data_IF_449730288128
#
_entry.id   IF_449730288128
#
_cell.length_a   1.000
_cell.length_b   1.000
_cell.length_c   1.000
_cell.angle_alpha   90.00
_cell.angle_beta   90.00
_cell.angle_gamma   90.00
#
_symmetry.space_group_name_H-M   'P 1'
#
loop_
_entity.id
_entity.type
_entity.pdbx_description
1 polymer ?
#
# COMPACT_ATOMS: atom_id res chain seq x y z
N UNK A 1 -36.04 1.56 -47.30
CA UNK A 1 -35.96 2.77 -46.65
C UNK A 1 -35.71 2.22 -44.83
N UNK A 2 -35.91 0.60 -45.03
CA UNK A 2 -36.19 0.95 -43.17
C UNK A 2 -34.91 0.22 -42.77
N UNK A 3 -33.99 0.10 -43.64
CA UNK A 3 -32.65 -1.02 -43.19
C UNK A 3 -31.49 0.06 -43.10
N UNK A 4 -31.45 1.62 -43.23
CA UNK A 4 -30.89 2.46 -43.04
C UNK A 4 -31.25 3.56 -41.47
N UNK A 5 -32.05 3.00 -40.92
CA UNK A 5 -32.74 3.95 -40.07
C UNK A 5 -32.11 3.26 -38.64
N UNK A 6 -32.25 1.80 -38.70
CA UNK A 6 -31.72 0.69 -37.96
C UNK A 6 -30.18 0.96 -37.32
N UNK A 7 -29.38 1.22 -38.02
CA UNK A 7 -28.04 1.41 -38.49
C UNK A 7 -27.33 2.43 -37.51
N UNK A 8 -28.31 3.56 -37.67
CA UNK A 8 -28.03 4.92 -37.13
C UNK A 8 -28.99 4.97 -35.55
N UNK A 9 -29.52 4.23 -35.59
CA UNK A 9 -30.18 4.00 -33.64
C UNK A 9 -29.03 3.25 -33.00
N UNK A 10 -28.42 1.76 -34.06
CA UNK A 10 -27.39 1.27 -33.57
C UNK A 10 -26.02 2.21 -32.92
N UNK A 11 -25.78 2.84 -33.86
CA UNK A 11 -24.60 3.68 -33.48
C UNK A 11 -24.93 4.91 -32.22
N UNK A 12 -26.05 4.84 -32.24
CA UNK A 12 -26.52 6.40 -31.03
C UNK A 12 -26.51 5.82 -29.74
N UNK A 13 -26.88 4.38 -29.34
CA UNK A 13 -26.78 3.31 -28.18
C UNK A 13 -25.22 2.93 -28.03
N UNK A 14 -24.71 3.14 -28.71
CA UNK A 14 -22.57 3.13 -28.31
C UNK A 14 -22.08 4.24 -27.70
N UNK A 15 -23.31 5.61 -27.33
CA UNK A 15 -22.17 6.35 -27.07
C UNK A 15 -22.70 6.74 -25.32
N UNK A 16 -23.97 6.01 -24.90
CA UNK A 16 -24.62 6.24 -24.05
C UNK A 16 -24.28 5.74 -22.89
N UNK A 17 -23.21 4.55 -22.86
CA UNK A 17 -22.58 3.85 -21.38
C UNK A 17 -21.94 4.18 -20.78
N UNK A 18 -20.90 5.59 -20.98
CA UNK A 18 -20.75 5.85 -19.45
C UNK A 18 -21.39 5.41 -18.14
N UNK A 19 -20.49 4.73 -17.41
CA UNK A 19 -20.91 4.50 -15.89
C UNK A 19 -20.87 6.53 -15.09
N UNK A 20 -22.02 6.99 -15.26
CA UNK A 20 -21.92 8.27 -14.58
C UNK A 20 -21.71 8.32 -13.07
N UNK A 21 -20.33 7.88 -12.56
CA UNK A 21 -19.91 7.43 -10.82
C UNK A 21 -18.08 7.80 -10.94
N UNK A 22 -17.49 7.88 -12.37
CA UNK A 22 -16.19 8.33 -11.98
C UNK A 22 -15.86 9.74 -11.87
N UNK A 23 -15.24 9.38 -10.16
CA UNK A 23 -14.22 10.68 -9.53
C UNK A 23 -14.14 11.52 -10.75
N UNK A 24 -13.95 12.93 -10.28
CA UNK A 24 -13.27 14.12 -11.53
C UNK A 24 -11.90 14.29 -11.29
N UNK A 25 -11.27 13.10 -11.47
CA UNK A 25 -9.56 13.12 -11.00
C UNK A 25 -8.78 11.82 -11.88
N UNK A 26 -9.66 11.46 -12.73
CA UNK A 26 -8.81 10.22 -13.53
C UNK A 26 -8.85 10.10 -14.96
N UNK A 27 -9.01 11.22 -15.72
CA UNK A 27 -9.47 11.64 -16.96
C UNK A 27 -7.90 11.50 -17.84
N UNK A 28 -7.23 10.87 -18.03
CA UNK A 28 -5.85 10.79 -18.08
C UNK A 28 -4.88 9.46 -17.85
N UNK A 29 -5.20 8.82 -17.26
CA UNK A 29 -4.47 7.47 -16.49
C UNK A 29 -4.93 6.30 -17.05
N UNK A 30 -4.46 5.58 -18.13
CA UNK A 30 -5.10 3.88 -18.41
C UNK A 30 -3.42 3.21 -18.53
N UNK A 31 -4.42 2.11 -17.59
CA UNK A 31 -3.12 0.90 -17.34
C UNK A 31 -3.98 0.02 -18.42
N UNK A 32 -3.22 0.05 -19.24
CA UNK A 32 -3.35 -1.23 -20.23
C UNK A 32 -3.60 -2.56 -19.72
N UNK A 33 -3.92 -4.08 -20.55
CA UNK A 33 -3.97 -5.24 -19.88
C UNK A 33 -1.97 -5.34 -19.97
N UNK A 34 -1.81 -6.46 -19.08
CA UNK A 34 -0.28 -6.28 -19.06
C UNK A 34 -0.31 -7.85 -18.22
N UNK A 35 1.06 -8.32 -18.58
CA UNK A 35 1.16 -9.69 -17.86
C UNK A 35 2.10 -9.43 -16.82
N UNK A 36 2.07 -10.14 -15.24
CA UNK A 36 2.33 -10.31 -14.77
C UNK A 36 3.47 -11.96 -13.92
N UNK A 37 4.20 -12.23 -13.74
CA UNK A 37 4.41 -13.10 -13.37
C UNK A 37 4.21 -13.47 -11.74
N UNK A 38 3.68 -14.84 -11.64
CA UNK A 38 3.05 -15.08 -10.37
C UNK A 38 3.47 -16.68 -9.85
N UNK A 39 3.75 -17.06 -8.42
CA UNK A 39 3.95 -18.61 -8.10
C UNK A 39 2.27 -18.83 -7.66
N UNK A 40 1.96 -19.32 -8.24
CA UNK A 40 0.37 -19.73 -7.08
C UNK A 40 0.59 -20.77 -6.62
N UNK A 41 0.00 -20.71 -5.23
CA UNK A 41 0.23 -22.36 -4.07
C UNK A 41 -1.25 -22.77 -3.78
N UNK A 42 -1.28 -23.52 -4.25
CA UNK A 42 -2.43 -25.11 -4.40
C UNK A 42 -2.69 -25.61 -2.99
N UNK A 43 -3.58 -25.65 -2.98
CA UNK A 43 -3.63 -27.19 -2.12
C UNK A 43 -3.58 -28.78 -2.91
N UNK A 44 -2.83 -29.68 -2.18
CA UNK A 44 -2.63 -31.19 -2.83
C UNK A 44 -4.16 -31.58 -2.74
N UNK A 45 -4.34 -32.42 -3.72
CA UNK A 45 -5.84 -33.36 -3.92
C UNK A 45 -6.01 -34.11 -2.36
N UNK A 46 -4.80 -34.57 -1.75
CA UNK A 46 -4.48 -35.20 -0.63
C UNK A 46 -4.81 -34.43 0.62
N UNK A 47 -4.45 -32.75 0.41
CA UNK A 47 -5.03 -31.93 1.32
C UNK A 47 -4.28 -31.17 2.57
N UNK A 48 -3.09 -32.14 2.74
CA UNK A 48 -1.86 -32.28 3.62
C UNK A 48 -0.60 -30.73 3.03
N UNK A 49 -0.81 -30.75 2.27
CA UNK A 49 0.36 -30.48 1.61
C UNK A 49 0.06 -28.94 0.33
N UNK A 50 1.01 -27.95 0.14
CA UNK A 50 0.93 -27.45 -0.80
C UNK A 50 1.66 -27.61 -2.04
N UNK A 51 1.12 -27.04 -3.13
CA UNK A 51 2.19 -26.98 -4.04
C UNK A 51 1.87 -25.56 -5.21
N UNK A 52 3.34 -25.37 -5.45
CA UNK A 52 3.55 -24.45 -5.94
C UNK A 52 3.32 -24.48 -7.81
N UNK A 53 2.93 -23.00 -8.54
CA UNK A 53 2.70 -23.51 -9.95
C UNK A 53 3.15 -22.05 -10.26
N UNK A 54 4.18 -22.14 -10.62
CA UNK A 54 4.31 -20.86 -11.57
C UNK A 54 3.39 -20.38 -13.23
N UNK A 55 3.29 -19.31 -13.11
CA UNK A 55 1.89 -18.52 -14.03
C UNK A 55 1.96 -17.48 -13.99
N UNK A 56 1.72 -17.06 -15.57
CA UNK A 56 1.89 -15.25 -15.98
C UNK A 56 0.39 -15.08 -16.26
N UNK A 57 -0.05 -14.21 -15.14
CA UNK A 57 -1.47 -13.20 -15.09
C UNK A 57 -1.69 -12.40 -16.17
N UNK A 58 -2.89 -12.85 -16.62
CA UNK A 58 -3.63 -11.24 -17.31
C UNK A 58 -3.56 -10.32 -16.55
N UNK A 59 -3.49 -8.91 -15.97
CA UNK A 59 -3.89 -8.03 -15.32
C UNK A 59 -4.62 -7.36 -16.19
N UNK A 60 -5.92 -7.34 -16.49
CA UNK A 60 -6.78 -6.27 -16.82
C UNK A 60 -7.16 -5.05 -16.46
N UNK A 61 -7.25 -3.93 -17.27
CA UNK A 61 -7.26 -2.76 -17.12
C UNK A 61 -8.09 -2.04 -15.21
N UNK A 62 -7.59 -1.62 -14.48
CA UNK A 62 -8.48 -1.50 -13.09
C UNK A 62 -8.22 -2.58 -12.10
N UNK A 63 -7.54 -3.80 -12.75
CA UNK A 63 -7.28 -4.44 -11.57
C UNK A 63 -5.45 -4.16 -11.83
N UNK A 64 -5.11 -4.94 -10.12
CA UNK A 64 -3.88 -5.23 -9.92
C UNK A 64 -3.16 -6.49 -10.01
N UNK A 65 -2.01 -6.84 -10.00
CA UNK A 65 -1.49 -7.88 -9.88
C UNK A 65 -1.66 -8.95 -8.99
N UNK A 66 -1.72 -8.45 -7.48
CA UNK A 66 -2.17 -9.20 -6.68
C UNK A 66 -3.84 -9.18 -6.11
N UNK A 67 -4.49 -8.75 -6.66
CA UNK A 67 -6.16 -9.00 -7.30
C UNK A 67 -6.12 -10.23 -7.91
N UNK A 68 -5.01 -9.80 -8.94
CA UNK A 68 -5.21 -10.92 -9.87
C UNK A 68 -4.70 -12.46 -9.41
N UNK A 69 -3.76 -12.49 -8.50
CA UNK A 69 -3.32 -13.66 -8.39
C UNK A 69 -3.91 -13.78 -6.95
N UNK A 70 -4.84 -13.33 -6.31
CA UNK A 70 -5.62 -13.56 -5.15
C UNK A 70 -7.22 -14.59 -6.13
N UNK A 71 -7.38 -13.67 -7.04
CA UNK A 71 -8.60 -14.28 -8.01
C UNK A 71 -8.54 -15.65 -8.39
N UNK A 72 -7.12 -15.89 -9.01
CA UNK A 72 -6.87 -17.05 -9.52
C UNK A 72 -6.63 -18.28 -8.05
N UNK A 73 -6.07 -17.76 -7.12
CA UNK A 73 -6.27 -18.71 -6.15
C UNK A 73 -6.99 -19.20 -5.55
N UNK A 74 -8.12 -17.83 -5.73
CA UNK A 74 -9.12 -18.52 -4.57
C UNK A 74 -10.76 -19.15 -5.79
N UNK A 75 -9.95 -19.05 -7.08
CA UNK A 75 -10.70 -19.62 -8.29
C UNK A 75 -10.10 -20.32 -9.14
N UNK A 76 -9.30 -21.36 -9.07
CA UNK A 76 -8.40 -22.23 -9.82
C UNK A 76 -9.36 -22.67 -10.96
N UNK A 77 -9.10 -22.80 -11.88
CA UNK A 77 -9.18 -22.83 -12.97
C UNK A 77 -8.59 -25.02 -13.54
N UNK A 78 -9.34 -25.33 -13.95
CA UNK A 78 -8.99 -27.44 -13.50
C UNK A 78 -9.06 -28.18 -12.75
N UNK A 79 -9.21 -29.19 -12.58
CA UNK A 79 -9.56 -30.04 -11.95
C UNK A 79 -8.40 -30.64 -11.02
N UNK A 80 -7.27 -30.13 -11.29
CA UNK A 80 -6.02 -31.14 -10.80
C UNK A 80 -5.70 -29.70 -9.11
N UNK A 81 -6.09 -28.62 -9.38
CA UNK A 81 -5.95 -27.56 -8.51
C UNK A 81 -7.01 -27.46 -7.26
N UNK A 82 -6.78 -27.50 -6.08
CA UNK A 82 -7.66 -27.03 -4.98
C UNK A 82 -7.50 -25.87 -4.06
N UNK A 83 -8.40 -25.15 -4.00
CA UNK A 83 -8.23 -23.00 -3.54
C UNK A 83 -7.89 -24.22 -2.12
N UNK A 84 -6.62 -22.85 -1.22
CA UNK A 84 -6.23 -23.38 0.03
C UNK A 84 -7.31 -22.42 1.09
N UNK A 85 -8.21 -21.67 0.38
CA UNK A 85 -9.13 -20.83 1.32
C UNK A 85 -10.52 -21.64 1.06
N UNK A 86 -11.25 -22.12 1.96
CA UNK A 86 -13.07 -22.53 2.11
C UNK A 86 -13.52 -22.01 0.57
N UNK A 87 -14.02 -22.80 0.17
CA UNK A 87 -15.24 -22.80 -0.80
C UNK A 87 -16.57 -21.42 -0.51
N UNK A 88 -16.58 -20.25 -1.23
CA UNK A 88 -17.21 -18.66 -0.74
C UNK A 88 -16.52 -17.66 -0.20
N UNK A 89 -15.49 -18.01 0.04
CA UNK A 89 -14.04 -17.11 0.44
C UNK A 89 -13.86 -15.63 -0.67
N UNK A 90 -14.35 -14.37 0.20
CA UNK A 90 -14.63 -13.69 -0.91
C UNK A 90 -13.10 -12.48 -0.35
N UNK A 91 -12.50 -11.71 -1.78
CA UNK A 91 -11.58 -10.43 -1.49
C UNK A 91 -12.51 -9.02 -0.79
N UNK A 92 -12.09 -8.65 0.76
CA UNK A 92 -13.12 -7.55 0.82
C UNK A 92 -12.64 -6.79 0.88
N UNK A 93 -11.00 -6.60 0.91
CA UNK A 93 -9.88 -5.74 0.81
C UNK A 93 -8.71 -5.74 0.55
N UNK A 94 -7.87 -5.43 -0.14
CA UNK A 94 -7.01 -5.37 -0.59
C UNK A 94 -6.49 -3.87 -0.86
N UNK A 95 -4.99 -3.37 -0.06
CA UNK A 95 -4.26 -2.49 -0.43
C UNK A 95 -3.03 -2.76 -0.19
N UNK A 96 -2.33 -1.80 -0.63
CA UNK A 96 -0.87 -1.42 -1.30
C UNK A 96 -0.20 -0.27 -0.40
N UNK A 97 0.63 -0.51 0.44
CA UNK A 97 1.30 0.82 0.69
C UNK A 97 2.82 0.59 1.00
N UNK A 98 4.14 1.20 0.09
CA UNK A 98 5.21 0.56 0.29
C UNK A 98 5.97 -0.49 0.41
N UNK A 99 5.25 -1.76 -0.69
CA UNK A 99 5.90 -2.85 -0.74
C UNK A 99 4.81 -3.89 0.30
N UNK A 100 4.27 -3.26 1.43
CA UNK A 100 3.12 -3.78 2.41
C UNK A 100 1.68 -4.13 1.74
N UNK A 101 1.24 -5.25 1.02
CA UNK A 101 -0.08 -5.62 0.82
C UNK A 101 -1.11 -6.44 2.16
N UNK A 102 -1.53 -5.52 2.28
CA UNK A 102 -2.98 -5.68 3.51
C UNK A 102 -3.97 -5.97 2.57
N UNK A 103 -4.48 -7.08 3.21
CA UNK A 103 -5.43 -8.36 2.50
C UNK A 103 -6.92 -8.27 3.54
N UNK A 104 -7.35 -8.47 3.14
CA UNK A 104 -9.18 -8.68 4.52
C UNK A 104 -9.77 -10.02 3.11
N UNK A 105 -10.03 -10.90 3.68
CA UNK A 105 -11.07 -12.09 3.44
C UNK A 105 -11.99 -12.29 4.12
N UNK A 106 -13.09 -12.28 3.51
CA UNK A 106 -14.38 -13.07 4.28
C UNK A 106 -14.25 -14.57 4.15
N UNK A 107 -14.41 -15.28 5.59
CA UNK A 107 -14.28 -16.65 5.30
C UNK A 107 -14.99 -16.93 6.36
N UNK A 108 -15.50 -18.54 6.31
CA UNK A 108 -16.34 -19.22 6.82
C UNK A 108 -15.07 -20.46 7.56
N UNK A 109 -14.73 -19.58 8.76
CA UNK A 109 -13.62 -20.43 9.24
C UNK A 109 -14.22 -21.59 9.94
N UNK A 110 -15.48 -21.55 10.10
CA UNK A 110 -15.74 -23.81 10.51
C UNK A 110 -15.73 -24.59 9.74
N UNK A 111 -15.22 -24.09 8.16
CA UNK A 111 -14.74 -25.16 7.25
C UNK A 111 -13.53 -25.61 7.23
N UNK A 112 -12.35 -24.62 8.55
CA UNK A 112 -11.47 -25.17 8.54
C UNK A 112 -10.87 -26.22 10.14
N UNK A 113 -10.57 -27.56 9.85
CA UNK A 113 -10.70 -28.22 10.37
C UNK A 113 -9.74 -28.33 11.74
N UNK A 114 -8.61 -27.69 11.00
CA UNK A 114 -7.41 -27.27 12.55
C UNK A 114 -6.82 -25.92 11.89
N UNK A 115 -6.05 -25.65 13.38
CA UNK A 115 -4.96 -24.47 13.18
C UNK A 115 -3.93 -25.05 12.32
N UNK A 116 -3.58 -26.50 12.01
CA UNK A 116 -2.79 -26.65 10.83
C UNK A 116 -3.43 -25.96 9.66
N UNK A 117 -4.56 -26.40 9.14
CA UNK A 117 -5.15 -25.84 7.81
C UNK A 117 -5.33 -24.46 8.02
N UNK A 118 -5.62 -23.57 8.63
CA UNK A 118 -5.67 -22.24 8.79
C UNK A 118 -4.21 -22.08 8.40
N UNK A 119 -2.98 -22.25 9.07
CA UNK A 119 -1.56 -22.21 8.63
C UNK A 119 -0.93 -22.29 6.90
N UNK A 120 -1.93 -23.69 6.73
CA UNK A 120 -1.76 -24.00 5.21
C UNK A 120 -2.25 -22.50 4.51
N UNK A 121 -3.62 -22.39 5.12
CA UNK A 121 -4.00 -21.11 3.71
C UNK A 121 -3.41 -20.03 3.67
N UNK A 122 -2.93 -19.78 5.15
CA UNK A 122 -2.01 -18.36 4.97
C UNK A 122 -0.87 -18.58 4.62
N UNK A 123 -0.10 -19.48 4.29
CA UNK A 123 1.28 -19.97 4.05
C UNK A 123 0.94 -19.44 2.45
N UNK A 124 -0.37 -20.29 1.83
CA UNK A 124 -0.60 -19.86 0.46
C UNK A 124 -0.87 -18.85 -0.01
N UNK A 125 -1.61 -17.67 0.43
CA UNK A 125 -2.00 -16.71 -0.15
C UNK A 125 -0.73 -16.20 0.26
N UNK A 126 -0.21 -16.12 1.20
CA UNK A 126 0.74 -15.31 1.61
C UNK A 126 2.40 -15.32 0.84
N UNK A 127 2.51 -16.44 0.12
CA UNK A 127 3.82 -17.08 -0.61
C UNK A 127 3.33 -16.50 -2.14
N UNK A 128 2.25 -16.67 -2.41
CA UNK A 128 1.22 -16.03 -3.68
C UNK A 128 1.41 -14.55 -3.71
N UNK A 129 1.21 -13.84 -2.70
CA UNK A 129 1.50 -12.43 -2.91
C UNK A 129 2.84 -11.79 -2.76
N UNK A 130 3.94 -12.87 -1.97
CA UNK A 130 5.21 -12.46 -2.06
C UNK A 130 5.70 -13.03 -3.37
N UNK A 131 5.10 -13.56 -4.32
CA UNK A 131 6.24 -13.94 -5.36
C UNK A 131 5.80 -12.74 -6.31
N UNK A 132 4.87 -11.68 -6.16
CA UNK A 132 4.28 -10.68 -7.12
C UNK A 132 5.36 -9.37 -6.82
N UNK A 133 6.27 -8.80 -7.90
CA UNK A 133 7.19 -7.65 -7.81
C UNK A 133 6.64 -6.96 -6.92
N UNK A 134 7.27 -6.28 -6.67
CA UNK A 134 7.33 -4.96 -5.68
C UNK A 134 5.85 -5.25 -4.40
N UNK A 135 6.37 -6.79 -4.42
CA UNK A 135 5.63 -7.05 -2.74
C UNK A 135 6.42 -7.09 -1.69
N UNK A 136 6.86 -6.95 -0.91
CA UNK A 136 7.99 -7.39 0.45
C UNK A 136 7.56 -7.47 1.53
N UNK A 137 5.75 -7.77 1.79
CA UNK A 137 5.41 -8.03 3.13
C UNK A 137 3.78 -8.05 3.28
N UNK A 138 3.10 -8.84 3.51
CA UNK A 138 1.61 -9.10 3.59
C UNK A 138 0.84 -9.27 4.75
N UNK A 139 0.14 -8.71 5.24
CA UNK A 139 -0.64 -8.63 6.38
C UNK A 139 -2.21 -9.23 5.91
N UNK A 140 -2.06 -10.32 6.26
CA UNK A 140 -3.52 -11.24 6.28
C UNK A 140 -4.30 -10.69 6.99
N UNK A 141 -5.76 -10.22 6.97
CA UNK A 141 -7.07 -10.50 7.93
C UNK A 141 -8.23 -11.37 7.27
N UNK A 142 -8.77 -11.82 7.96
CA UNK A 142 -9.96 -13.01 7.93
C UNK A 142 -10.85 -12.32 8.62
N UNK A 143 -12.03 -12.40 7.85
CA UNK A 143 -13.20 -11.45 8.67
C UNK A 143 -12.83 -10.17 9.65
N UNK A 144 -11.82 -9.47 8.75
CA UNK A 144 -12.04 -8.27 9.48
C UNK A 144 -10.88 -8.43 11.27
N UNK A 145 -9.80 -9.32 10.93
CA UNK A 145 -9.44 -10.01 12.32
C UNK A 145 -7.84 -10.38 11.75
N UNK A 146 -7.20 -10.54 12.67
CA UNK A 146 -6.09 -11.44 12.54
C UNK A 146 -6.32 -12.53 13.49
N UNK A 147 -5.88 -13.41 13.17
CA UNK A 147 -6.14 -15.00 13.65
C UNK A 147 -4.69 -15.08 14.07
N UNK A 148 -4.81 -15.97 15.19
CA UNK A 148 -4.13 -16.25 15.79
C UNK A 148 -3.10 -17.80 15.58
N UNK A 149 -2.26 -18.19 15.10
CA UNK A 149 -1.96 -19.81 14.86
C UNK A 149 -0.79 -20.26 15.91
N UNK A 150 -1.26 -20.95 16.25
CA UNK A 150 -0.74 -21.82 17.80
C UNK A 150 -0.90 -21.59 18.90
N UNK A 151 -1.84 -20.30 18.75
CA UNK A 151 -2.54 -19.09 20.30
C UNK A 151 -1.41 -17.93 19.97
N UNK A 152 -0.75 -18.06 19.11
CA UNK A 152 0.32 -16.39 18.80
C UNK A 152 -0.23 -15.89 17.96
N UNK A 153 0.17 -14.56 18.21
CA UNK A 153 0.21 -13.74 16.69
C UNK A 153 1.26 -14.25 15.53
N UNK A 154 0.32 -14.24 14.08
CA UNK A 154 1.16 -14.58 13.20
C UNK A 154 1.72 -13.95 12.38
N UNK A 155 1.72 -12.43 12.90
CA UNK A 155 2.43 -11.44 12.42
C UNK A 155 2.04 -11.04 10.73
N UNK A 156 3.46 -10.60 10.26
CA UNK A 156 3.02 -10.05 8.97
C UNK A 156 4.15 -10.92 8.02
N UNK A 157 3.75 -11.81 6.99
CA UNK A 157 4.74 -12.54 6.24
C UNK A 157 5.23 -11.75 5.49
N UNK A 158 7.11 -11.83 5.56
CA UNK A 158 8.18 -10.81 4.69
C UNK A 158 9.19 -11.65 4.39
N UNK A 159 9.08 -13.23 4.26
CA UNK A 159 9.46 -13.88 3.26
C UNK A 159 8.79 -15.32 2.94
N UNK A 160 8.94 -15.83 1.48
CA UNK A 160 8.53 -16.76 1.02
C UNK A 160 9.09 -18.10 2.00
N UNK A 161 8.17 -18.50 2.59
CA UNK A 161 8.29 -19.48 3.59
C UNK A 161 8.60 -21.02 2.64
N UNK A 162 9.54 -21.75 2.97
CA UNK A 162 10.15 -22.78 2.35
C UNK A 162 9.36 -24.03 2.47
N UNK A 163 7.93 -23.67 2.82
CA UNK A 163 6.43 -24.78 2.57
C UNK A 163 5.64 -24.84 3.51
N UNK A 164 4.22 -24.93 3.78
CA UNK A 164 3.45 -25.16 4.53
C UNK A 164 4.10 -26.16 5.73
N UNK A 165 4.31 -27.29 5.33
CA UNK A 165 4.63 -27.95 6.84
C UNK A 165 6.13 -27.61 7.68
N UNK A 166 6.84 -26.85 7.09
CA UNK A 166 7.74 -26.65 8.01
C UNK A 166 7.40 -24.93 8.26
N UNK A 167 6.34 -24.45 8.19
CA UNK A 167 5.78 -22.92 8.46
C UNK A 167 5.20 -23.55 9.93
N UNK A 168 4.20 -24.87 9.61
CA UNK A 168 3.63 -25.39 10.61
C UNK A 168 4.24 -25.42 11.70
N UNK A 169 5.62 -26.43 11.84
CA UNK A 169 6.36 -26.58 12.58
C UNK A 169 7.05 -25.42 12.92
N UNK A 170 7.22 -24.72 12.80
CA UNK A 170 8.06 -23.45 13.13
C UNK A 170 7.16 -22.67 13.71
N UNK A 171 5.89 -22.42 13.47
CA UNK A 171 4.45 -22.01 14.74
C UNK A 171 4.68 -22.77 15.81
N UNK A 172 4.64 -24.03 16.00
CA UNK A 172 4.80 -25.16 16.73
C UNK A 172 6.21 -24.39 17.85
N UNK A 173 6.70 -24.55 17.45
CA UNK A 173 8.24 -24.57 18.28
C UNK A 173 8.54 -23.38 18.29
N UNK A 174 7.78 -22.24 18.15
CA UNK A 174 7.32 -20.69 18.31
C UNK A 174 6.86 -20.74 19.76
N UNK A 175 5.24 -21.30 19.49
CA UNK A 175 4.45 -21.53 20.44
C UNK A 175 5.17 -22.48 22.03
N UNK A 176 5.98 -23.03 21.81
CA UNK A 176 6.26 -23.62 23.02
C UNK A 176 7.48 -23.63 23.29
N UNK A 177 7.95 -22.36 22.69
CA UNK A 177 9.69 -21.12 22.95
C UNK A 177 8.73 -20.28 24.18
N UNK A 178 7.68 -19.79 23.73
CA UNK A 178 7.40 -18.45 24.33
C UNK A 178 6.11 -18.84 25.37
N UNK A 179 5.68 -20.19 25.47
CA UNK A 179 5.21 -20.92 26.71
C UNK A 179 6.06 -21.02 27.66
N UNK A 180 7.43 -21.22 27.87
CA UNK A 180 8.33 -21.33 28.85
C UNK A 180 8.98 -19.85 28.98
N UNK A 181 8.98 -19.80 30.29
CA UNK A 181 9.90 -18.51 31.38
C UNK A 181 10.67 -17.75 30.44
N UNK A 182 11.01 -16.64 30.24
CA UNK A 182 11.89 -16.12 28.58
C UNK A 182 11.41 -16.33 27.90
N UNK A 183 10.69 -16.77 27.25
CA UNK A 183 11.00 -17.21 25.69
C UNK A 183 9.86 -15.92 24.80
N UNK A 184 11.02 -16.29 24.04
CA UNK A 184 10.70 -14.95 23.02
C UNK A 184 10.46 -15.55 21.57
N UNK A 185 9.42 -15.22 21.01
CA UNK A 185 9.40 -15.22 19.15
C UNK A 185 9.67 -13.73 18.48
N UNK A 186 10.24 -13.89 17.49
CA UNK A 186 10.53 -12.99 16.73
C UNK A 186 9.29 -12.76 15.54
N UNK A 187 8.54 -11.40 15.53
CA UNK A 187 7.69 -11.39 14.56
C UNK A 187 8.05 -9.95 13.69
N UNK A 188 7.25 -10.04 12.51
CA UNK A 188 7.06 -9.19 11.82
C UNK A 188 5.88 -8.46 12.27
N UNK A 189 5.42 -6.54 12.63
CA UNK A 189 4.46 -5.90 12.28
C UNK A 189 4.50 -4.87 11.33
N UNK A 190 3.19 -4.16 11.58
CA UNK A 190 3.15 -3.24 10.42
C UNK A 190 2.39 -2.27 11.50
N UNK A 191 3.49 -1.15 12.30
CA UNK A 191 3.52 -0.14 12.72
C UNK A 191 2.65 1.24 11.79
N UNK A 192 2.01 2.22 12.22
CA UNK A 192 1.56 3.00 11.69
C UNK A 192 1.86 4.57 12.37
N UNK A 193 2.72 5.26 11.71
CA UNK A 193 2.93 6.69 11.90
C UNK A 193 1.91 7.84 11.21
N UNK A 194 2.26 8.45 12.13
CA UNK A 194 1.21 10.04 11.19
C UNK A 194 2.49 10.56 10.40
N UNK A 195 1.85 10.76 8.96
CA UNK A 195 2.85 11.81 8.12
C UNK A 195 3.32 12.84 8.66
N UNK A 196 4.67 13.61 8.41
CA UNK A 196 5.02 14.82 8.44
C UNK A 196 4.06 16.43 8.48
N UNK A 197 2.84 15.91 7.33
CA UNK A 197 1.98 16.96 7.08
C UNK A 197 0.53 16.83 7.64
N UNK A 198 0.49 15.53 8.79
CA UNK A 198 -0.30 15.09 9.95
C UNK A 198 -1.67 14.91 8.75
N UNK A 199 -1.43 14.49 7.70
CA UNK A 199 -2.73 13.96 6.77
C UNK A 199 -2.79 13.04 6.58
N UNK A 200 -1.98 11.53 6.64
CA UNK A 200 -1.68 10.40 6.73
C UNK A 200 -1.45 9.35 7.43
N UNK A 201 -2.14 8.36 7.51
CA UNK A 201 -1.02 7.31 8.24
C UNK A 201 0.00 6.67 7.66
N UNK A 202 1.52 6.83 7.88
CA UNK A 202 2.72 5.79 6.96
C UNK A 202 3.02 4.41 7.74
N UNK A 203 2.49 3.49 7.13
CA UNK A 203 3.05 1.83 7.98
C UNK A 203 4.24 1.80 7.84
N UNK A 204 5.10 1.06 8.40
CA UNK A 204 6.12 0.78 8.51
C UNK A 204 6.43 -0.76 9.09
N UNK A 205 7.67 -1.41 8.21
CA UNK A 205 7.30 -2.62 8.86
C UNK A 205 8.34 -2.79 10.29
N UNK A 206 8.13 -3.59 10.82
CA UNK A 206 9.15 -3.43 12.27
C UNK A 206 9.38 -5.08 12.79
N UNK A 207 10.06 -5.70 12.84
CA UNK A 207 10.63 -6.90 13.93
C UNK A 207 10.46 -6.60 15.12
N UNK A 208 9.73 -7.62 15.76
CA UNK A 208 9.53 -7.49 17.05
C UNK A 208 9.51 -8.42 17.94
N UNK A 209 10.15 -8.40 19.14
CA UNK A 209 9.93 -9.53 20.06
C UNK A 209 9.31 -9.63 20.88
N UNK A 210 8.23 -10.85 20.71
CA UNK A 210 6.88 -10.90 21.49
C UNK A 210 7.53 -12.15 22.87
N UNK A 211 6.99 -11.95 24.10
CA UNK A 211 6.42 -12.71 25.12
C UNK A 211 5.10 -13.54 25.35
N UNK A 212 4.33 -14.17 25.69
CA UNK A 212 3.43 -14.63 26.03
C UNK A 212 2.83 -13.72 26.68
N UNK A 213 1.53 -12.66 26.15
CA UNK A 213 1.10 -11.86 26.90
C UNK A 213 0.64 -10.37 27.38
N UNK A 214 2.52 -10.34 26.56
CA UNK A 214 2.70 -8.67 26.52
C UNK A 214 2.74 -8.09 24.98
N UNK A 215 2.55 -8.67 24.10
CA UNK A 215 2.45 -8.17 23.11
C UNK A 215 1.83 -6.63 22.52
N UNK A 216 0.88 -6.21 23.65
CA UNK A 216 0.02 -5.23 23.65
C UNK A 216 1.33 -3.94 23.97
N UNK A 217 1.76 -4.80 25.67
CA UNK A 217 2.68 -3.53 25.86
C UNK A 217 3.90 -3.51 25.00
N UNK A 218 4.69 -4.21 23.92
CA UNK A 218 5.40 -3.92 22.97
C UNK A 218 4.67 -3.42 22.16
N UNK A 219 3.93 -3.67 21.50
CA UNK A 219 3.77 -2.86 20.43
C UNK A 219 3.33 -1.04 20.74
N UNK A 220 2.96 -0.65 22.27
CA UNK A 220 3.16 0.52 22.11
C UNK A 220 4.77 0.90 23.11
N UNK A 221 5.56 0.07 23.29
CA UNK A 221 7.10 0.76 22.93
C UNK A 221 7.18 0.47 21.55
N UNK A 222 6.97 0.51 20.83
CA UNK A 222 7.37 0.65 19.47
C UNK A 222 6.75 1.89 18.78
N UNK A 223 5.99 2.19 19.34
CA UNK A 223 5.14 3.23 18.82
C UNK A 223 5.99 4.63 19.63
N UNK A 224 6.23 4.53 21.08
CA UNK A 224 6.69 5.16 21.74
C UNK A 224 8.12 5.39 21.18
N UNK A 225 9.19 4.55 20.59
CA UNK A 225 10.38 4.55 19.99
C UNK A 225 10.17 5.36 18.84
N UNK A 226 9.18 5.99 18.08
CA UNK A 226 8.85 6.38 17.31
C UNK A 226 8.97 5.94 15.92
N UNK A 227 8.94 6.74 14.74
CA UNK A 227 9.14 5.85 13.17
C UNK A 227 10.78 6.06 12.65
N UNK A 228 11.27 5.14 12.13
CA UNK A 228 12.54 4.80 11.50
C UNK A 228 12.86 6.10 10.46
N UNK A 229 11.76 6.11 9.43
CA UNK A 229 11.63 7.39 8.41
C UNK A 229 11.61 8.58 8.65
N UNK A 230 11.85 9.47 10.04
CA UNK A 230 11.58 10.82 10.50
C UNK A 230 11.68 11.83 9.58
N UNK A 231 12.36 11.46 8.17
CA UNK A 231 11.75 12.86 7.11
C UNK A 231 10.59 12.89 6.50
N UNK A 232 9.52 11.56 6.60
CA UNK A 232 8.43 11.69 6.08
C UNK A 232 7.62 11.29 7.43
N UNK A 233 7.65 10.71 8.34
CA UNK A 233 6.48 10.17 9.48
C UNK A 233 6.63 10.87 10.72
N UNK A 234 6.04 11.46 11.67
CA UNK A 234 6.14 12.21 12.56
C UNK A 234 5.79 11.51 13.91
N UNK A 235 6.70 11.74 14.93
CA UNK A 235 6.56 10.91 16.45
C UNK A 235 5.06 11.77 17.05
N UNK A 236 4.38 10.08 17.83
CA UNK A 236 3.36 10.72 18.36
C UNK A 236 3.31 10.56 19.62
N UNK A 237 4.18 10.08 20.15
CA UNK A 237 4.77 9.40 21.62
C UNK A 237 6.36 9.12 21.52
N UNK A 238 6.69 9.82 23.64
CA UNK A 238 7.75 9.89 24.02
C UNK A 238 7.47 9.39 25.50
N UNK A 239 9.10 8.70 25.73
CA UNK A 239 8.90 8.07 26.81
C UNK A 239 7.99 8.23 27.93
N UNK A 240 7.70 7.35 28.42
CA UNK A 240 6.51 8.00 29.84
C UNK A 240 5.21 8.23 29.33
N UNK A 241 4.94 8.20 28.08
CA UNK A 241 3.44 8.52 27.83
C UNK A 241 2.33 7.68 28.45
N UNK A 242 2.69 6.29 28.63
CA UNK A 242 1.86 5.26 29.32
C UNK A 242 1.67 5.60 30.94
N UNK A 243 -0.09 5.69 30.89
CA UNK A 243 -0.08 5.77 32.36
C UNK A 243 0.03 4.25 33.15
N UNK A 244 -0.18 3.86 32.50
CA UNK A 244 -0.30 2.22 32.95
C UNK A 244 -0.28 1.11 31.93
N UNK A 245 0.25 0.07 31.87
CA UNK A 245 0.52 -0.95 31.29
C UNK A 245 -1.06 -1.23 30.35
N UNK A 246 -0.70 -1.25 28.53
CA UNK A 246 -1.96 -2.12 28.17
C UNK A 246 -2.67 -3.03 28.85
N UNK A 247 -3.94 -3.17 28.66
CA UNK A 247 -4.55 -4.59 28.95
C UNK A 247 -5.82 -5.11 27.87
N UNK A 248 -6.17 -6.45 27.71
CA UNK A 248 -6.92 -6.51 26.97
C UNK A 248 -8.26 -7.06 27.78
N UNK A 249 -9.59 -6.91 27.32
CA UNK A 249 -10.72 -6.80 27.87
C UNK A 249 -11.66 -7.60 27.07
N UNK A 250 -12.38 -8.36 27.29
CA UNK A 250 -13.86 -8.64 26.61
C UNK A 250 -15.16 -7.78 27.47
N UNK A 251 -15.70 -7.12 26.38
CA UNK A 251 -16.52 -6.88 26.58
C UNK A 251 -17.96 -7.34 26.80
N UNK A 252 -19.21 -6.59 27.83
CA UNK A 252 -20.39 -7.74 27.86
C UNK A 252 -21.17 -8.54 26.64
N UNK A 253 -20.82 -8.07 25.21
CA UNK A 253 -21.32 -8.10 24.03
C UNK A 253 -20.01 -8.83 23.43
N UNK A 254 -18.96 -9.38 23.92
CA UNK A 254 -18.00 -10.58 23.62
C UNK A 254 -16.77 -9.80 23.03
N UNK A 255 -16.73 -8.54 22.55
CA UNK A 255 -15.66 -7.90 21.51
C UNK A 255 -14.49 -7.91 22.60
N UNK A 256 -13.33 -8.49 21.92
CA UNK A 256 -11.91 -8.39 22.44
C UNK A 256 -11.11 -6.66 22.36
N UNK A 257 -11.19 -6.27 23.56
CA UNK A 257 -10.90 -4.78 23.56
C UNK A 257 -9.43 -4.67 24.09
N UNK A 258 -8.51 -3.81 23.70
CA UNK A 258 -7.09 -3.42 24.39
C UNK A 258 -7.54 -1.90 24.81
N UNK A 259 -7.14 -1.62 25.90
CA UNK A 259 -6.98 -0.51 27.06
C UNK A 259 -6.10 -0.03 27.35
N UNK A 260 -6.05 1.13 26.69
CA UNK A 260 -4.48 1.90 26.60
C UNK A 260 -4.69 3.21 27.87
N UNK A 261 -4.38 3.45 28.45
CA UNK A 261 -4.07 4.37 29.44
C UNK A 261 -2.64 5.79 28.75
N UNK A 262 -2.87 6.70 28.55
CA UNK A 262 -1.99 7.48 27.99
C UNK A 262 -1.95 8.39 29.34
N UNK A 263 -1.03 9.66 29.42
CA UNK A 263 -0.66 10.54 30.44
C UNK A 263 -1.31 11.82 29.61
N UNK A 264 -1.65 12.63 30.48
CA UNK A 264 -2.92 14.06 29.97
C UNK A 264 -1.46 14.91 29.29
N UNK A 265 -0.67 14.60 29.68
CA UNK A 265 0.59 15.90 29.21
C UNK A 265 0.81 15.32 27.60
N UNK A 266 0.37 14.18 27.05
CA UNK A 266 0.16 13.81 25.73
C UNK A 266 -0.75 14.51 24.97
N UNK A 267 -1.89 14.69 25.13
CA UNK A 267 -2.37 15.76 24.42
C UNK A 267 -1.61 17.15 24.30
N UNK A 268 -1.56 17.86 25.38
CA UNK A 268 -0.39 18.71 25.20
C UNK A 268 0.93 18.90 24.08
N UNK A 269 1.32 17.67 24.13
CA UNK A 269 2.94 17.28 23.40
C UNK A 269 2.11 17.24 22.03
N UNK A 270 1.02 16.84 21.95
CA UNK A 270 0.56 16.71 20.11
C UNK A 270 0.04 17.90 20.02
N UNK A 271 -0.66 18.94 20.72
CA UNK A 271 -0.55 20.04 20.50
C UNK A 271 0.80 21.47 20.24
N UNK A 272 1.61 21.00 20.99
CA UNK A 272 3.06 21.57 20.56
C UNK A 272 3.71 20.86 19.43
N UNK A 273 3.43 20.02 19.00
CA UNK A 273 3.73 19.21 17.50
C UNK A 273 3.08 19.53 16.63
N UNK A 274 1.79 20.17 16.67
CA UNK A 274 0.78 20.41 15.73
C UNK A 274 -0.01 19.13 15.07
N UNK A 275 0.32 18.17 15.98
CA UNK A 275 -0.06 16.98 15.65
C UNK A 275 -1.54 16.57 15.71
N UNK A 276 -2.48 16.45 14.71
CA UNK A 276 -4.30 16.37 15.14
C UNK A 276 -3.97 15.09 16.03
N UNK A 277 -5.03 15.34 17.02
CA UNK A 277 -5.42 14.41 18.18
C UNK A 277 -6.21 13.02 17.39
N UNK A 278 -6.66 13.16 16.67
CA UNK A 278 -7.36 11.74 15.58
C UNK A 278 -6.03 11.20 15.47
N UNK A 279 -4.95 11.09 14.73
CA UNK A 279 -3.70 10.40 14.30
C UNK A 279 -3.08 9.48 15.32
N UNK A 280 -3.15 9.72 16.73
CA UNK A 280 -2.88 9.39 17.92
C UNK A 280 -3.93 8.06 17.83
N UNK A 281 -5.20 8.31 17.74
CA UNK A 281 -5.89 7.45 17.90
C UNK A 281 -5.99 6.19 16.67
N UNK A 282 -5.76 6.70 15.35
CA UNK A 282 -5.52 6.01 14.27
C UNK A 282 -4.27 5.24 14.05
N UNK A 283 -3.33 5.79 14.40
CA UNK A 283 -2.06 5.14 14.67
C UNK A 283 -1.91 3.69 15.51
N UNK A 284 -2.61 3.70 16.78
CA UNK A 284 -2.20 2.97 17.81
C UNK A 284 -3.91 1.88 17.17
N UNK A 285 -4.58 2.63 16.60
CA UNK A 285 -5.54 1.60 16.33
C UNK A 285 -5.48 0.44 15.74
N UNK A 286 -5.25 1.18 14.28
CA UNK A 286 -4.24 0.24 13.37
C UNK A 286 -3.35 -0.57 13.14
N UNK A 287 -2.55 -0.16 14.41
CA UNK A 287 -1.08 -0.54 15.05
C UNK A 287 -1.73 -2.19 15.50
N UNK A 288 -2.30 -1.72 16.48
CA UNK A 288 -2.98 -3.04 17.53
C UNK A 288 -3.97 -3.58 16.62
N UNK A 289 -4.88 -3.35 16.49
CA UNK A 289 -5.68 -4.05 15.64
C UNK A 289 -5.00 -5.26 14.07
N UNK A 290 -3.84 -4.80 13.98
CA UNK A 290 -3.41 -5.09 12.38
C UNK A 290 -2.66 -6.34 12.80
N UNK A 291 -1.95 -5.96 14.59
CA UNK A 291 -1.33 -7.40 14.67
C UNK A 291 -2.01 -8.80 15.91
N UNK A 292 -2.94 -8.07 16.81
CA UNK A 292 -3.29 -8.78 18.02
C UNK A 292 -4.41 -9.53 17.24
N UNK A 293 -4.10 -10.73 17.56
CA UNK A 293 -5.37 -11.96 17.29
C UNK A 293 -6.65 -11.70 17.66
N UNK A 294 -8.00 -11.37 17.31
CA UNK A 294 -9.17 -11.32 17.65
C UNK A 294 -9.73 -9.98 18.39
N UNK A 295 -8.84 -9.10 18.20
CA UNK A 295 -8.71 -7.38 18.95
C UNK A 295 -9.69 -6.91 17.81
N UNK A 296 -11.06 -6.39 18.45
CA UNK A 296 -11.94 -6.01 17.60
C UNK A 296 -11.81 -4.07 17.41
N UNK A 297 -11.06 -3.33 18.44
CA UNK A 297 -10.76 -2.13 18.67
C UNK A 297 -9.99 -2.35 19.72
N UNK A 298 -9.67 -0.47 20.20
CA UNK A 298 -8.97 0.02 21.29
C UNK A 298 -9.81 1.01 21.98
N UNK A 299 -9.60 1.26 23.30
CA UNK A 299 -9.86 2.43 24.06
C UNK A 299 -8.81 2.97 24.93
N UNK A 300 -9.06 4.18 24.36
CA UNK A 300 -7.91 5.07 24.85
C UNK A 300 -8.17 6.32 25.63
N UNK A 301 -7.29 6.71 27.07
CA UNK A 301 -7.58 7.43 27.64
C UNK A 301 -6.80 8.69 27.86
N UNK A 302 -6.74 9.49 27.81
CA UNK A 302 -5.43 10.71 27.88
C UNK A 302 -6.03 11.46 29.64
N UNK A 303 -4.96 11.03 30.10
CA UNK A 303 -5.57 11.26 31.81
C UNK A 303 -6.62 10.10 31.91
N UNK A 304 -7.89 11.23 32.99
CA UNK A 304 -9.07 10.45 33.11
C UNK A 304 -10.22 10.98 31.77
N UNK A 305 -9.72 11.12 31.15
CA UNK A 305 -10.18 11.70 29.80
C UNK A 305 -10.94 10.03 28.99
N UNK A 306 -11.57 9.98 28.92
CA UNK A 306 -11.47 9.01 27.69
C UNK A 306 -12.02 9.61 26.27
N UNK A 307 -11.22 9.42 25.23
CA UNK A 307 -11.24 9.15 23.99
C UNK A 307 -12.77 8.81 23.16
N UNK A 308 -13.85 9.64 23.23
CA UNK A 308 -14.90 9.38 22.81
C UNK A 308 -14.98 9.55 20.94
N UNK A 309 -14.14 10.79 20.51
CA UNK A 309 -14.34 11.02 19.18
C UNK A 309 -13.13 11.68 18.34
N UNK A 310 -13.05 12.10 17.55
CA UNK A 310 -12.20 12.86 16.76
C UNK A 310 -12.76 13.88 15.79
N UNK A 311 -12.20 14.68 15.11
CA UNK A 311 -12.42 15.60 14.35
C UNK A 311 -11.11 15.36 13.30
N UNK A 312 -12.10 14.48 12.13
CA UNK A 312 -10.82 14.21 11.11
C UNK A 312 -11.16 14.60 10.15
N UNK A 313 -10.30 15.95 9.61
CA UNK A 313 -10.53 16.68 8.77
C UNK A 313 -11.65 17.89 8.51
N UNK A 314 -12.30 17.99 9.42
CA UNK A 314 -13.61 18.83 10.03
C UNK A 314 -14.36 18.45 9.83
N UNK A 315 -14.55 16.42 9.73
CA UNK A 315 -16.09 16.25 9.69
C UNK A 315 -15.28 15.32 11.60
N UNK A 316 -16.36 15.39 12.65
CA UNK A 316 -16.50 14.76 13.80
C UNK A 316 -17.20 13.30 13.41
N UNK A 317 -16.19 12.50 13.77
CA UNK A 317 -16.12 11.43 14.12
C UNK A 317 -16.93 10.65 15.36
N UNK A 318 -17.86 9.63 15.91
CA UNK A 318 -18.21 9.75 17.52
C UNK A 318 -17.57 8.05 17.59
N UNK A 319 -16.76 7.60 18.55
CA UNK A 319 -16.66 5.78 18.79
C UNK A 319 -17.64 5.84 19.54
N UNK A 320 -18.36 4.37 18.79
CA UNK A 320 -19.17 4.02 19.89
C UNK A 320 -18.77 3.24 20.74
N UNK A 321 -19.61 3.46 22.13
CA UNK A 321 -18.54 2.70 23.32
C UNK A 321 -17.40 3.39 23.44
N UNK A 322 -16.82 4.31 23.13
CA UNK A 322 -15.52 4.53 22.88
C UNK A 322 -14.43 3.78 22.24
N UNK A 323 -15.00 2.63 21.76
CA UNK A 323 -14.23 1.90 21.21
C UNK A 323 -13.75 2.38 19.57
N UNK A 324 -12.40 2.43 19.43
CA UNK A 324 -11.79 2.70 18.38
C UNK A 324 -11.55 1.46 17.36
N UNK A 325 -12.35 1.94 16.14
CA UNK A 325 -11.85 0.85 15.45
C UNK A 325 -10.26 0.67 14.49
N UNK A 326 -10.48 -0.49 13.97
CA UNK A 326 -9.17 0.02 12.55
C UNK A 326 -9.96 0.36 11.57
N UNK A 327 -10.84 0.44 11.27
CA UNK A 327 -12.30 0.51 10.01
C UNK A 327 -12.45 2.69 9.98
N UNK A 328 -12.53 2.66 11.10
CA UNK A 328 -12.49 4.29 11.48
C UNK A 328 -11.62 5.08 10.39
N UNK A 329 -10.34 3.95 10.44
CA UNK A 329 -9.10 5.06 10.03
C UNK A 329 -8.51 4.52 8.62
N UNK A 330 -9.02 3.25 8.41
CA UNK A 330 -8.17 2.55 7.15
C UNK A 330 -8.32 3.36 5.48
N UNK A 331 -8.99 4.39 5.54
CA UNK A 331 -9.06 5.27 4.43
C UNK A 331 -8.05 6.25 4.27
N UNK A 332 -7.37 6.49 5.60
CA UNK A 332 -6.05 7.30 6.02
C UNK A 332 -4.99 6.98 5.74
N UNK A 333 -4.78 5.66 5.23
CA UNK A 333 -3.62 5.23 4.69
C UNK A 333 -2.88 5.62 3.52
N UNK A 334 -1.47 6.13 3.93
CA UNK A 334 -0.89 7.05 3.00
C UNK A 334 -0.03 5.73 2.29
N UNK A 335 0.48 6.64 1.07
CA UNK A 335 2.05 5.92 0.45
C UNK A 335 3.14 7.24 0.24
N UNK A 336 4.18 6.78 -0.22
CA UNK A 336 5.31 7.92 -0.55
C UNK A 336 5.40 8.23 -2.25
N UNK A 337 5.23 9.08 -2.47
CA UNK A 337 5.09 9.47 -3.93
C UNK A 337 6.84 9.30 -4.13
N UNK A 338 7.58 8.76 -4.88
CA UNK A 338 9.49 9.15 -5.32
C UNK A 338 9.22 9.89 -6.57
N UNK A 339 9.70 11.24 -6.69
CA UNK A 339 10.21 11.96 -7.49
C UNK A 339 11.72 12.09 -7.94
N UNK A 340 12.15 12.55 -8.79
CA UNK A 340 13.51 12.69 -9.38
C UNK A 340 13.80 14.33 -10.02
N UNK A 341 13.77 14.97 -8.93
CA UNK A 341 14.34 16.23 -9.80
C UNK A 341 15.35 16.75 -9.51
N UNK A 342 15.85 18.06 -9.79
CA UNK A 342 17.39 18.44 -10.91
C UNK A 342 17.73 19.10 -9.29
N UNK A 343 19.19 18.60 -8.78
CA UNK A 343 19.76 19.27 -8.04
C UNK A 343 20.45 20.43 -7.97
N UNK A 344 20.25 21.12 -9.21
CA UNK A 344 20.96 22.06 -9.65
C UNK A 344 22.29 22.06 -10.34
N UNK A 345 23.08 20.96 -9.86
CA UNK A 345 24.24 20.05 -9.62
C UNK A 345 24.94 19.18 -10.96
N UNK A 346 23.32 19.12 -11.90
CA UNK A 346 22.86 18.04 -13.15
C UNK A 346 22.98 16.93 -12.50
N UNK A 347 22.58 16.53 -11.57
CA UNK A 347 21.67 15.26 -11.17
C UNK A 347 20.73 15.30 -10.40
N UNK A 348 19.81 13.83 -10.86
CA UNK A 348 18.44 14.21 -10.27
C UNK A 348 18.51 13.09 -8.87
N UNK A 349 18.37 14.44 -7.57
CA UNK A 349 18.01 13.80 -6.65
C UNK A 349 16.36 13.65 -6.20
N UNK A 350 16.44 12.28 -5.30
CA UNK A 350 14.79 12.04 -4.61
C UNK A 350 14.57 12.84 -3.69
N UNK A 351 13.26 13.28 -4.10
CA UNK A 351 12.01 13.87 -3.67
C UNK A 351 10.65 12.88 -2.90
N UNK A 352 11.10 12.51 -1.64
CA UNK A 352 9.22 12.30 -1.31
C UNK A 352 8.49 12.93 -0.65
N UNK A 353 6.96 12.30 -1.27
CA UNK A 353 5.81 12.70 -1.13
C UNK A 353 5.02 12.25 -0.48
N UNK A 354 4.18 13.07 0.29
CA UNK A 354 3.49 11.79 1.09
C UNK A 354 1.72 12.25 0.75
N UNK A 355 1.17 10.80 -0.06
CA UNK A 355 -0.20 11.33 -0.39
C UNK A 355 -0.82 9.78 -0.02
N UNK A 356 -2.36 9.91 -0.32
CA UNK A 356 -3.01 8.49 -0.47
C UNK A 356 -2.16 7.34 -0.73
N UNK A 357 -2.35 6.15 -0.46
CA UNK A 357 -1.64 4.94 -1.08
C UNK A 357 -1.76 4.66 -2.36
N UNK A 358 -3.66 4.47 -3.00
CA UNK A 358 -4.02 4.85 -4.81
C UNK A 358 -2.94 5.59 -5.38
N UNK A 359 -2.67 7.26 -4.99
CA UNK A 359 -1.81 8.09 -5.73
C UNK A 359 -0.25 8.07 -5.82
N UNK A 360 -0.25 7.13 -4.16
CA UNK A 360 1.40 7.42 -4.49
C UNK A 360 2.30 5.70 -5.57
N UNK A 361 1.28 5.25 -5.65
CA UNK A 361 1.43 4.07 -6.80
C UNK A 361 0.83 4.15 -8.40
N UNK A 362 0.35 5.83 -8.60
CA UNK A 362 -0.14 6.00 -9.43
C UNK A 362 0.47 6.74 -10.89
N UNK A 363 1.12 5.89 -11.78
CA UNK A 363 1.88 6.90 -12.85
C UNK A 363 1.32 8.20 -13.57
N UNK A 364 -0.01 8.36 -13.30
CA UNK A 364 -0.32 9.91 -13.46
C UNK A 364 -0.26 10.92 -12.41
N UNK A 365 -0.46 10.37 -11.13
CA UNK A 365 -0.39 11.36 -10.49
C UNK A 365 1.33 12.20 -9.87
N UNK A 366 1.85 10.90 -10.22
CA UNK A 366 3.23 11.13 -9.96
C UNK A 366 3.89 12.34 -11.00
N UNK A 367 3.58 11.70 -11.98
CA UNK A 367 3.93 12.70 -13.47
C UNK A 367 3.13 13.87 -13.03
N UNK A 368 2.03 14.59 -12.61
CA UNK A 368 1.48 15.45 -12.27
C UNK A 368 2.10 15.84 -11.23
N UNK A 369 2.88 15.27 -10.35
CA UNK A 369 3.68 15.77 -8.89
C UNK A 369 5.06 16.32 -9.60
N UNK A 370 5.92 15.97 -10.14
CA UNK A 370 7.00 16.37 -11.39
C UNK A 370 6.73 16.96 -12.18
N UNK A 371 5.48 17.40 -13.05
CA UNK A 371 5.15 18.27 -13.98
C UNK A 371 5.15 20.09 -12.93
N UNK A 372 4.42 19.40 -11.54
CA UNK A 372 4.12 20.77 -10.72
C UNK A 372 5.49 21.36 -9.77
N UNK A 373 6.44 20.59 -10.42
CA UNK A 373 7.97 20.82 -10.08
C UNK A 373 8.55 20.82 -8.07
N UNK A 374 8.98 21.52 -7.60
CA UNK A 374 9.65 21.28 -6.28
C UNK A 374 8.32 22.28 -5.36
N UNK A 375 8.05 22.03 -4.45
CA UNK A 375 7.07 22.48 -3.05
C UNK A 375 8.04 23.57 -2.83
N UNK A 376 7.62 24.65 -1.86
CA UNK A 376 8.05 25.71 -0.69
C UNK A 376 9.13 24.74 0.65
N UNK A 377 8.54 23.37 0.64
CA UNK A 377 9.50 23.40 1.56
C UNK A 377 10.74 22.56 1.25
N UNK A 378 10.40 21.87 -0.52
CA UNK A 378 12.25 20.93 -0.49
C UNK A 378 13.01 21.81 -1.34
N UNK A 379 13.74 22.04 -0.38
CA UNK A 379 15.36 22.99 -0.32
C UNK A 379 16.31 22.76 -1.45
N UNK A 380 16.58 23.10 -2.52
CA UNK A 380 18.35 22.81 -2.56
C UNK A 380 17.61 21.52 -4.45
N UNK A 381 16.58 21.96 -4.56
CA UNK A 381 15.49 21.26 -5.62
C UNK A 381 15.02 21.98 -6.79
N UNK A 382 15.40 21.81 -8.09
CA UNK A 382 14.52 22.50 -9.05
C UNK A 382 13.81 22.25 -9.92
N UNK A 383 13.14 22.53 -10.73
CA UNK A 383 12.18 21.99 -11.80
C UNK A 383 12.96 21.59 -12.92
N UNK A 384 12.32 20.41 -13.18
CA UNK A 384 13.10 19.88 -14.38
C UNK A 384 12.12 19.79 -15.86
N UNK A 385 10.80 20.54 -15.84
CA UNK A 385 10.00 20.99 -16.83
C UNK A 385 10.31 22.73 -17.24
N UNK A 386 10.42 22.74 -18.40
CA UNK A 386 10.25 24.51 -18.72
C UNK A 386 9.13 24.91 -18.44
N UNK A 387 9.16 26.48 -18.17
CA UNK A 387 8.54 27.50 -17.65
C UNK A 387 7.10 27.72 -18.89
N UNK A 388 6.47 27.58 -17.93
CA UNK A 388 4.75 27.48 -18.65
C UNK A 388 4.67 26.13 -18.82
N UNK A 389 5.02 24.81 -18.92
CA UNK A 389 4.37 23.35 -18.54
C UNK A 389 3.85 23.49 -17.65
N UNK A 390 2.51 22.91 -17.66
CA UNK A 390 1.57 22.49 -16.73
C UNK A 390 0.73 20.94 -16.16
N UNK A 391 0.07 21.06 -15.36
CA UNK A 391 -0.11 19.46 -15.70
C UNK A 391 -1.40 18.94 -16.59
N UNK A 392 -1.79 19.99 -16.99
CA UNK A 392 -2.87 20.27 -18.55
C UNK A 392 -2.31 19.75 -19.73
N UNK A 393 -0.63 19.96 -19.55
CA UNK A 393 -0.12 19.27 -20.81
C UNK A 393 0.31 17.72 -20.87
N UNK A 394 -0.10 16.96 -19.44
CA UNK A 394 0.01 15.68 -19.61
C UNK A 394 -1.72 15.42 -19.99
N UNK A 395 -1.49 14.41 -21.65
CA UNK A 395 -2.59 13.91 -22.05
C UNK A 395 -3.21 12.77 -21.60
N UNK A 396 -2.01 11.82 -20.96
CA UNK A 396 -2.30 10.10 -20.64
C UNK A 396 -1.06 9.55 -20.12
N UNK A 397 -1.23 8.18 -19.46
CA UNK A 397 -0.10 7.36 -19.05
C UNK A 397 -0.98 6.37 -19.12
N UNK A 398 -0.31 5.25 -20.26
CA UNK A 398 -0.80 3.88 -20.21
C UNK A 398 0.48 2.74 -19.72
N UNK A 399 0.46 2.56 -19.09
CA UNK A 399 1.29 0.88 -18.38
C UNK A 399 0.92 0.08 -19.33
N UNK A 400 1.82 -1.02 -20.05
CA UNK A 400 1.44 -2.14 -21.33
C UNK A 400 2.60 -2.91 -20.91
N UNK A 401 2.82 -4.20 -20.26
CA UNK A 401 4.03 -4.95 -20.67
C UNK A 401 5.37 -4.60 -20.23
N UNK A 402 5.20 -3.92 -19.15
CA UNK A 402 6.74 -2.88 -18.66
C UNK A 402 6.66 -1.43 -19.25
N UNK A 403 5.89 -0.97 -19.80
CA UNK A 403 6.53 0.38 -20.40
C UNK A 403 5.53 1.30 -20.27
N UNK A 404 5.49 2.19 -19.81
CA UNK A 404 4.84 3.28 -19.71
C UNK A 404 4.78 4.52 -20.69
N UNK A 405 3.63 4.47 -21.67
CA UNK A 405 3.50 5.34 -22.55
C UNK A 405 3.13 6.71 -21.98
N UNK A 406 4.21 7.59 -22.05
CA UNK A 406 3.30 8.90 -21.53
C UNK A 406 3.22 10.12 -23.26
N UNK A 407 2.15 10.67 -23.09
CA UNK A 407 1.49 11.24 -23.69
C UNK A 407 1.58 12.92 -22.95
N UNK A 408 2.31 13.82 -23.77
CA UNK A 408 2.25 15.18 -23.99
C UNK A 408 1.55 15.81 -24.83
N UNK A 409 1.10 17.11 -24.59
CA UNK A 409 0.77 17.89 -25.37
C UNK A 409 1.11 18.57 -26.75
N UNK A 410 0.97 19.15 -27.58
CA UNK A 410 1.63 20.02 -28.63
C UNK A 410 2.27 21.03 -28.10
N UNK A 411 1.45 21.55 -26.78
CA UNK A 411 2.29 22.92 -26.11
C UNK A 411 3.35 22.79 -25.37
N UNK A 412 3.39 21.25 -24.70
CA UNK A 412 4.81 20.66 -23.83
C UNK A 412 5.55 20.69 -25.07
N UNK A 413 5.62 19.68 -26.07
CA UNK A 413 6.35 20.05 -27.34
C UNK A 413 6.89 21.71 -27.71
N UNK A 414 6.13 22.64 -28.18
CA UNK A 414 6.88 23.89 -28.29
C UNK A 414 7.60 24.44 -26.82
N UNK A 415 7.43 23.93 -26.06
CA UNK A 415 8.24 25.24 -24.51
C UNK A 415 9.16 23.86 -24.90
N UNK A 416 9.52 22.94 -25.33
CA UNK A 416 10.46 22.24 -24.97
C UNK A 416 12.03 22.63 -25.85
N UNK A 417 11.32 22.58 -26.99
CA UNK A 417 12.30 22.83 -28.49
C UNK A 417 13.56 24.05 -27.91
N UNK A 418 13.17 25.11 -26.55
CA UNK A 418 14.03 26.18 -26.82
C UNK A 418 15.48 25.54 -25.65
N UNK A 419 15.36 24.16 -25.04
CA UNK A 419 15.99 23.49 -24.36
C UNK A 419 17.50 23.33 -24.45
N UNK A 420 18.06 23.55 -23.77
CA UNK A 420 19.49 23.11 -24.39
C UNK A 420 20.09 21.41 -23.74
N UNK A 421 20.90 21.27 -23.95
CA UNK A 421 21.18 19.58 -24.40
C UNK A 421 21.85 19.15 -22.60
N UNK A 422 21.79 19.66 -21.65
CA UNK A 422 21.37 19.29 -20.23
C UNK A 422 20.24 19.44 -19.89
N UNK A 423 19.33 20.37 -20.31
CA UNK A 423 17.93 20.27 -19.61
C UNK A 423 17.15 19.77 -20.42
N UNK A 424 17.43 18.99 -21.56
CA UNK A 424 16.94 18.07 -22.06
C UNK A 424 16.72 16.72 -21.44
N UNK A 425 17.85 16.73 -21.12
CA UNK A 425 18.75 14.97 -20.74
C UNK A 425 18.10 15.20 -19.37
N UNK A 426 18.36 15.59 -18.46
CA UNK A 426 17.53 16.27 -17.27
C UNK A 426 15.84 15.87 -16.85
N UNK A 427 15.38 16.64 -17.94
CA UNK A 427 13.76 16.42 -18.02
C UNK A 427 13.30 15.07 -18.40
N UNK A 428 14.10 14.38 -19.80
CA UNK A 428 13.45 12.99 -19.95
C UNK A 428 14.06 12.04 -18.80
N UNK A 429 15.32 12.19 -18.24
CA UNK A 429 16.11 11.19 -17.11
C UNK A 429 15.13 11.56 -15.88
N UNK A 430 14.46 12.54 -15.62
CA UNK A 430 13.08 13.05 -14.37
C UNK A 430 12.03 12.02 -14.80
N UNK A 431 11.67 11.84 -15.91
CA UNK A 431 10.46 11.55 -16.39
C UNK A 431 10.51 10.20 -16.53
N UNK A 432 11.72 9.34 -16.98
CA UNK A 432 12.55 8.02 -16.76
C UNK A 432 12.49 7.17 -15.84
N UNK A 433 13.46 8.05 -14.72
CA UNK A 433 13.54 7.69 -13.58
C UNK A 433 12.75 7.57 -12.46
N UNK A 434 11.88 8.67 -12.58
CA UNK A 434 10.37 8.78 -11.39
C UNK A 434 9.92 7.48 -11.95
N UNK A 435 9.22 7.21 -13.23
CA UNK A 435 8.30 6.25 -13.68
C UNK A 435 8.95 4.78 -13.03
N UNK A 436 9.96 4.17 -13.70
CA UNK A 436 10.55 3.04 -13.53
C UNK A 436 11.28 2.88 -11.94
N UNK A 437 11.34 3.94 -10.85
CA UNK A 437 10.77 3.08 -9.72
C UNK A 437 9.88 2.11 -9.47
N UNK A 438 8.07 2.67 -10.22
CA UNK A 438 7.41 1.69 -10.09
C UNK A 438 7.68 0.28 -10.08
N UNK A 439 7.37 -0.71 -9.63
CA UNK A 439 7.31 -2.11 -9.90
C UNK A 439 7.05 -2.25 -11.30
N UNK A 440 6.09 -2.24 -11.61
CA UNK A 440 5.83 -2.87 -13.10
C UNK A 440 6.34 -1.72 -14.28
N UNK A 441 7.22 -0.95 -14.03
CA UNK A 441 7.64 -0.07 -15.25
C UNK A 441 9.01 -0.17 -14.93
N UNK A 442 9.43 -0.55 -16.52
CA UNK A 442 10.93 -1.28 -16.86
C UNK A 442 11.35 0.12 -17.78
N UNK A 443 9.81 0.44 -18.57
CA UNK A 443 11.13 1.22 -19.53
C UNK A 443 9.78 2.38 -19.87
N UNK A 444 10.02 3.63 -20.43
CA UNK A 444 9.03 4.31 -21.16
C UNK A 444 9.29 4.74 -22.35
N UNK A 445 8.22 5.38 -22.70
CA UNK A 445 8.05 6.02 -23.94
C UNK A 445 7.15 7.25 -23.86
N UNK A 446 8.31 8.26 -24.92
CA UNK A 446 7.16 9.45 -24.36
C UNK A 446 6.64 9.81 -25.95
N UNK A 447 5.43 10.44 -25.89
CA UNK A 447 4.56 11.10 -27.15
C UNK A 447 4.35 12.10 -26.89
N UNK A 448 3.95 12.58 -28.59
CA UNK A 448 3.28 14.44 -28.60
C UNK A 448 1.82 13.82 -29.22
N UNK A 449 0.55 14.58 -28.48
CA UNK A 449 -0.47 14.46 -28.98
C UNK A 449 -0.33 12.37 -29.68
N UNK A 450 -0.08 11.85 -29.54
CA UNK A 450 -0.10 10.45 -29.35
C UNK A 450 0.79 10.05 -30.57
N UNK A 451 1.46 10.49 -31.14
CA UNK A 451 2.81 10.42 -32.22
C UNK A 451 3.82 10.45 -31.47
N UNK A 452 4.65 9.91 -32.55
CA UNK A 452 6.26 9.73 -32.08
C UNK A 452 7.06 10.73 -32.42
N UNK A 453 7.99 11.44 -31.33
CA UNK A 453 9.02 12.53 -31.73
C UNK A 453 10.33 11.67 -31.88
N UNK A 454 10.85 12.61 -32.96
CA UNK A 454 12.65 12.06 -32.64
C UNK A 454 13.34 12.39 -31.56
N UNK A 455 13.45 13.97 -30.84
CA UNK A 455 13.70 14.42 -29.72
C UNK A 455 13.02 15.34 -29.30
N UNK A 456 13.28 16.14 -28.23
CA UNK A 456 12.18 17.20 -27.38
C UNK A 456 13.05 18.64 -28.30
N UNK A 457 14.51 18.38 -27.78
CA UNK A 457 14.91 19.59 -28.22
C UNK A 457 16.44 19.03 -29.48
N UNK A 458 16.59 17.93 -29.80
CA UNK A 458 17.99 18.00 -30.12
C UNK A 458 18.53 16.60 -29.79
N UNK A 459 18.56 16.20 -28.37
CA UNK A 459 20.10 16.18 -27.75
C UNK A 459 19.45 14.37 -27.72
N UNK A 460 18.35 13.92 -26.73
CA UNK A 460 17.99 12.47 -26.54
C UNK A 460 16.79 12.15 -27.95
N UNK A 461 17.11 10.67 -28.19
CA UNK A 461 16.15 10.00 -29.07
C UNK A 461 15.06 9.76 -28.09
N UNK A 462 13.87 9.97 -28.46
CA UNK A 462 13.00 9.50 -28.25
C UNK A 462 12.33 8.32 -29.15
N UNK A 463 12.53 7.70 -29.77
CA UNK A 463 12.25 6.79 -30.98
C UNK A 463 12.53 5.23 -29.92
N UNK A 464 11.37 4.79 -30.16
CA UNK A 464 11.51 3.56 -29.00
C UNK A 464 11.69 3.63 -27.68
N UNK A 465 11.69 2.61 -26.66
CA UNK A 465 11.68 2.32 -25.43
C UNK A 465 13.37 3.44 -24.79
N UNK A 466 12.63 4.08 -23.56
CA UNK A 466 13.74 4.92 -22.87
C UNK A 466 14.31 4.07 -21.53
N UNK A 467 14.88 3.24 -21.36
CA UNK A 467 15.27 2.94 -19.83
C UNK A 467 15.98 3.77 -19.16
N UNK A 468 16.00 3.56 -17.31
CA UNK A 468 16.12 4.07 -16.16
C UNK A 468 17.67 4.62 -16.51
N UNK A 469 18.10 5.44 -16.13
CA UNK A 469 19.97 6.03 -16.42
C UNK A 469 19.70 6.35 -14.79
N UNK A 470 21.03 5.59 -14.08
CA UNK A 470 21.29 5.49 -12.53
C UNK A 470 21.90 6.42 -12.71
N UNK A 471 22.81 6.68 -13.49
CA UNK A 471 24.32 7.44 -13.61
C UNK A 471 23.65 9.22 -13.30
N UNK A 472 22.59 9.49 -13.90
CA UNK A 472 22.14 10.59 -13.61
C UNK A 472 21.43 10.58 -12.24
N UNK A 473 21.38 9.53 -11.34
CA UNK A 473 20.92 10.50 -9.87
C UNK A 473 21.67 10.68 -9.02
N UNK A 474 21.71 11.52 -8.25
CA UNK A 474 22.74 11.97 -7.07
C UNK A 474 22.66 11.06 -6.14
N UNK A 475 24.18 10.74 -5.51
CA UNK A 475 23.90 9.83 -4.46
C UNK A 475 24.05 9.99 -3.14
#
# INVERSE_FOLDING_TARGET
MIRKITALILALILIAAFPAGAEAGQMGEYVGEYAAEATLWFRRSDGTELTSVDRTLVVAEGKTPERCALEALLHPTGEDWISPAPQGTQLTRLEKSGGIVTVDLAVDLSYLESQQELALMRTAICNTLLSLEGVDAVNLMLNSRKEAVCGLPDGVATEKDAGAAVEWARFQADAERCGQEGGVSQRWAVLYFPSQNGLWLLPELREISISEGDSAARLMEEIIAGPAREGTSARLLTVGALASEPTIEITPEGERIVRIALNASVRDSLLLQGTPEWLLSAAISMTVCYFLPEVDGVTITLGEEPVFGANIRGANRIFEDNIIRRQDFSMYVGGICQLRLDDGGGNLTLVERVTSSARAESPWHILQQLIAGPTSGENGVFQVTPAGVSTQDLLGVRVENGTATVNFSANFYRLCQPLNPRQERMLVYAIVNTLCQLPPVKAVCIRIEGAEVETLAGEISLTGELLPSPGMNAF
#
